data_IF_413725688353
#
_entry.id   IF_413725688353
#
_cell.length_a   1.000
_cell.length_b   1.000
_cell.length_c   1.000
_cell.angle_alpha   90.00
_cell.angle_beta   90.00
_cell.angle_gamma   90.00
#
_symmetry.space_group_name_H-M   'P 1'
#
loop_
_entity.id
_entity.type
_entity.pdbx_description
1 polymer ?
#
# COMPACT_ATOMS: atom_id res chain seq x y z
N UNK A 1 -8.74 17.21 28.74
CA UNK A 1 -8.37 16.59 27.88
C UNK A 1 -7.21 16.64 27.25
N UNK A 2 -5.87 16.06 27.23
CA UNK A 2 -4.48 16.54 26.92
C UNK A 2 -4.05 16.24 24.70
N UNK A 3 -4.00 17.54 24.39
CA UNK A 3 -3.74 17.67 23.45
C UNK A 3 -2.40 16.38 22.84
N UNK A 4 -2.66 15.55 22.04
CA UNK A 4 -1.90 14.56 21.30
C UNK A 4 -0.88 15.42 20.05
N UNK A 5 0.42 15.07 19.84
CA UNK A 5 1.14 15.63 18.62
C UNK A 5 1.29 14.24 18.00
N UNK A 6 1.17 14.12 16.53
CA UNK A 6 1.50 13.42 15.96
C UNK A 6 2.35 13.76 14.55
N UNK A 7 3.43 13.27 14.61
CA UNK A 7 4.89 13.51 13.48
C UNK A 7 4.84 12.37 12.51
N UNK A 8 4.63 12.22 11.64
CA UNK A 8 4.78 11.44 10.53
C UNK A 8 4.55 11.72 9.72
N UNK A 9 4.83 11.32 8.21
CA UNK A 9 4.14 10.99 6.94
C UNK A 9 2.49 11.49 6.36
N UNK A 10 2.68 12.19 5.47
CA UNK A 10 1.16 12.08 4.96
C UNK A 10 0.63 10.94 4.01
N UNK A 11 -0.64 10.59 4.11
CA UNK A 11 -0.65 9.64 3.63
C UNK A 11 -1.95 9.93 2.44
N UNK A 12 -1.67 10.37 1.34
CA UNK A 12 -3.06 10.88 0.04
C UNK A 12 -4.14 9.66 0.03
N UNK A 13 -4.25 8.23 0.77
CA UNK A 13 -5.14 7.49 0.67
C UNK A 13 -5.89 7.49 1.52
N UNK A 14 -5.77 7.84 2.92
CA UNK A 14 -5.91 8.18 4.37
C UNK A 14 -6.28 7.04 4.59
N UNK A 15 -5.29 5.91 4.49
CA UNK A 15 -5.68 4.29 5.23
C UNK A 15 -4.25 4.21 6.44
N UNK A 16 -3.50 5.71 6.33
CA UNK A 16 -2.02 5.42 7.39
C UNK A 16 -2.06 6.81 7.24
N UNK A 17 -0.69 6.93 8.13
CA UNK A 17 0.10 8.48 7.78
C UNK A 17 -0.86 9.60 8.82
N UNK A 18 -0.62 10.58 8.77
CA UNK A 18 -1.12 11.85 9.65
C UNK A 18 -3.14 12.13 9.04
N UNK A 19 -3.34 11.82 8.24
CA UNK A 19 -4.99 11.77 7.85
C UNK A 19 -5.74 10.65 8.67
N UNK A 20 -5.06 9.31 8.62
CA UNK A 20 -5.64 8.29 9.47
C UNK A 20 -5.12 8.56 11.19
N UNK A 21 -4.52 8.91 11.15
CA UNK A 21 -4.18 9.42 12.97
C UNK A 21 -5.23 10.05 13.37
N UNK A 22 -5.32 11.54 12.72
CA UNK A 22 -6.65 12.97 13.17
C UNK A 22 -7.79 12.08 12.77
N UNK A 23 -8.01 10.94 11.89
CA UNK A 23 -9.45 10.70 11.77
C UNK A 23 -9.21 9.61 13.25
N UNK A 24 -8.92 8.86 13.50
CA UNK A 24 -9.01 7.56 14.45
C UNK A 24 -9.00 8.57 16.01
N UNK A 25 -8.61 9.69 16.03
CA UNK A 25 -8.64 10.61 17.30
C UNK A 25 -9.60 11.14 17.57
N UNK A 26 -10.13 12.16 16.51
CA UNK A 26 -11.18 12.32 16.32
C UNK A 26 -12.57 11.29 16.25
N UNK A 27 -12.68 9.98 15.93
CA UNK A 27 -13.67 8.92 16.44
C UNK A 27 -13.78 8.65 17.71
N UNK A 28 -12.51 8.70 18.29
CA UNK A 28 -12.52 8.05 19.97
C UNK A 28 -13.05 9.41 20.45
N UNK A 29 -13.18 10.99 20.45
CA UNK A 29 -13.22 12.04 20.79
C UNK A 29 -12.42 12.66 21.14
N UNK A 30 -11.10 12.44 20.68
CA UNK A 30 -9.91 13.30 21.24
C UNK A 30 -9.46 14.22 20.31
N UNK A 31 -8.22 14.97 20.45
CA UNK A 31 -7.84 15.87 20.01
C UNK A 31 -6.47 15.43 19.59
N UNK A 32 -6.33 16.19 18.34
CA UNK A 32 -4.54 15.93 17.93
C UNK A 32 -4.30 16.63 17.02
N UNK A 33 -2.80 17.41 17.17
CA UNK A 33 -1.94 18.27 15.94
C UNK A 33 -1.03 17.22 15.50
N UNK A 34 -0.53 17.96 14.21
CA UNK A 34 0.39 17.30 13.48
C UNK A 34 1.43 18.21 13.20
N UNK A 35 2.30 17.34 12.79
CA UNK A 35 3.78 17.66 12.01
C UNK A 35 4.19 16.92 11.02
N UNK A 36 4.12 16.80 9.37
CA UNK A 36 3.83 16.79 8.36
C UNK A 36 5.63 16.42 7.84
N UNK A 37 6.39 14.85 7.64
CA UNK A 37 7.80 14.83 7.92
C UNK A 37 7.96 14.67 6.70
N UNK A 38 6.91 14.15 5.51
CA UNK A 38 7.00 13.75 4.09
C UNK A 38 5.92 13.71 3.59
N UNK A 39 5.70 13.59 2.16
CA UNK A 39 4.12 13.50 1.44
C UNK A 39 4.39 12.02 0.56
N UNK A 40 3.11 11.15 0.51
CA UNK A 40 3.14 10.02 -0.50
C UNK A 40 2.65 10.51 -1.59
N UNK A 41 3.27 10.18 -2.46
CA UNK A 41 2.43 9.78 -3.82
C UNK A 41 2.11 8.31 -4.01
N UNK A 42 0.76 8.25 -3.69
CA UNK A 42 0.76 6.23 -3.46
C UNK A 42 -0.60 6.32 -3.85
N UNK A 43 -1.45 4.81 -4.43
CA UNK A 43 -2.55 4.52 -4.61
C UNK A 43 -2.50 3.24 -4.23
N UNK A 44 -3.75 2.61 -4.62
CA UNK A 44 -4.03 1.24 -4.32
C UNK A 44 -3.11 0.16 -4.33
N UNK A 45 -2.24 -0.01 -5.12
CA UNK A 45 -1.26 -0.69 -5.70
C UNK A 45 0.47 0.28 -4.85
N UNK A 46 -0.01 0.70 -4.19
CA UNK A 46 1.34 1.06 -2.74
C UNK A 46 1.63 2.42 -3.65
N UNK A 47 2.89 2.69 -2.61
CA UNK A 47 3.35 3.98 -2.54
C UNK A 47 4.30 4.12 -3.81
N UNK A 48 4.03 4.97 -4.69
CA UNK A 48 4.81 5.02 -6.24
C UNK A 48 5.81 6.03 -5.71
N UNK A 49 5.60 7.21 -5.05
CA UNK A 49 7.10 8.02 -4.56
C UNK A 49 6.81 8.65 -3.28
N UNK A 50 7.86 8.99 -2.98
CA UNK A 50 7.91 10.38 -2.10
C UNK A 50 8.71 11.67 -1.66
N UNK A 51 7.89 12.71 -1.50
CA UNK A 51 8.39 13.92 -1.30
C UNK A 51 8.66 13.99 -0.05
N UNK A 52 9.88 14.05 0.80
CA UNK A 52 10.25 14.53 1.96
C UNK A 52 10.17 15.83 2.25
N UNK A 53 9.34 16.57 3.34
CA UNK A 53 9.63 17.92 3.58
C UNK A 53 10.65 18.20 4.28
N UNK A 54 11.23 19.50 3.69
CA UNK A 54 12.89 19.72 4.71
C UNK A 54 13.01 19.84 5.93
N UNK A 55 13.87 19.57 6.40
CA UNK A 55 13.71 19.33 8.07
C UNK A 55 13.51 21.01 8.55
N UNK A 56 14.15 21.64 8.27
CA UNK A 56 13.57 23.01 8.84
C UNK A 56 11.96 23.38 8.82
N UNK A 57 11.51 23.46 7.51
CA UNK A 57 10.07 23.03 7.60
C UNK A 57 9.38 21.89 9.05
N UNK A 58 10.16 21.33 8.77
CA UNK A 58 9.68 20.22 9.76
C UNK A 58 10.10 20.81 11.72
N UNK A 59 10.97 21.24 11.45
CA UNK A 59 11.32 22.39 12.65
C UNK A 59 10.38 23.43 13.08
N UNK A 60 10.10 24.27 11.93
CA UNK A 60 9.45 25.36 12.39
C UNK A 60 7.53 24.98 12.52
N UNK A 61 7.12 23.61 12.11
CA UNK A 61 5.85 23.07 12.51
C UNK A 61 6.28 23.24 14.08
N UNK A 62 6.96 21.97 14.49
CA UNK A 62 7.28 21.35 15.48
C UNK A 62 7.27 22.55 16.85
N UNK A 63 8.37 23.82 16.25
CA UNK A 63 8.49 24.77 17.05
C UNK A 63 6.93 25.65 17.43
N UNK A 64 6.35 25.96 16.51
CA UNK A 64 4.95 26.37 16.39
C UNK A 64 4.06 25.53 17.46
N UNK A 65 3.72 24.61 17.57
CA UNK A 65 3.40 23.54 17.97
C UNK A 65 3.66 23.30 19.85
N UNK A 66 5.20 23.01 19.92
CA UNK A 66 5.66 23.19 21.15
C UNK A 66 5.95 24.16 21.85
N UNK A 67 6.04 25.77 21.50
CA UNK A 67 5.57 27.17 22.16
C UNK A 67 4.34 27.54 22.74
N UNK A 68 3.27 26.74 21.85
CA UNK A 68 1.97 27.11 22.07
C UNK A 68 1.24 26.08 23.05
N UNK A 69 1.00 24.73 22.59
CA UNK A 69 0.17 23.70 23.19
C UNK A 69 1.41 22.86 23.95
N UNK A 70 2.46 22.22 23.92
CA UNK A 70 3.63 21.64 24.67
C UNK A 70 2.93 20.15 24.63
N UNK A 71 2.23 19.14 23.97
CA UNK A 71 1.60 18.15 23.96
C UNK A 71 2.35 17.14 25.01
N UNK A 72 1.94 17.00 26.11
CA UNK A 72 2.09 15.64 26.98
C UNK A 72 2.69 14.22 26.13
N UNK A 73 2.04 13.97 24.77
CA UNK A 73 1.68 12.90 24.43
C UNK A 73 2.21 12.96 22.96
N UNK A 74 3.34 11.93 22.56
CA UNK A 74 4.10 12.19 21.18
C UNK A 74 3.55 11.15 20.21
N UNK A 75 3.27 10.91 19.42
CA UNK A 75 3.42 9.98 18.68
C UNK A 75 4.75 10.13 17.68
N UNK A 76 5.28 9.28 16.99
CA UNK A 76 6.69 8.88 16.39
C UNK A 76 6.23 8.23 15.28
N UNK A 77 5.76 8.53 13.85
CA UNK A 77 5.56 7.69 12.63
C UNK A 77 6.47 7.55 12.12
N UNK A 78 6.19 7.33 10.40
CA UNK A 78 7.10 7.38 9.67
C UNK A 78 8.25 8.77 9.42
N UNK A 79 9.64 8.59 9.45
CA UNK A 79 10.95 9.67 9.36
C UNK A 79 12.00 8.98 8.84
N UNK A 80 12.48 9.59 7.39
CA UNK A 80 12.84 9.47 6.10
C UNK A 80 14.31 9.91 5.92
N UNK A 81 14.53 10.68 6.42
CA UNK A 81 16.23 10.89 6.80
C UNK A 81 16.63 11.59 8.01
N UNK A 82 17.92 11.57 8.13
CA UNK A 82 18.93 11.90 9.41
C UNK A 82 18.41 13.42 10.09
N UNK A 83 18.40 14.68 8.97
CA UNK A 83 17.66 15.60 9.35
C UNK A 83 16.36 15.79 10.01
N UNK A 84 15.04 15.10 9.71
CA UNK A 84 14.46 15.21 10.52
C UNK A 84 14.44 14.43 11.67
N UNK A 85 14.75 13.41 11.47
CA UNK A 85 15.44 12.43 12.64
C UNK A 85 16.25 13.56 13.99
N UNK A 86 17.02 14.50 13.15
CA UNK A 86 17.67 15.21 14.32
C UNK A 86 16.62 16.44 14.97
N UNK A 87 15.99 16.38 14.22
CA UNK A 87 15.04 17.78 14.51
C UNK A 87 14.07 16.76 16.02
N UNK A 88 13.43 15.59 15.31
CA UNK A 88 12.47 14.94 16.57
C UNK A 88 13.21 15.01 17.76
N UNK A 89 14.45 14.00 17.68
CA UNK A 89 15.50 13.91 19.26
C UNK A 89 15.57 14.95 19.92
N UNK A 90 15.97 16.10 18.82
CA UNK A 90 16.55 17.68 19.79
C UNK A 90 14.67 18.25 20.55
N UNK A 91 13.55 18.21 19.84
CA UNK A 91 12.37 18.29 20.35
C UNK A 91 12.05 17.41 21.67
N UNK A 92 11.84 16.18 21.42
CA UNK A 92 11.75 15.30 22.55
C UNK A 92 12.54 15.60 23.74
N UNK A 93 14.02 15.91 23.50
CA UNK A 93 15.04 15.85 24.77
C UNK A 93 14.53 17.19 25.61
N UNK A 94 14.05 18.00 24.42
CA UNK A 94 13.89 19.93 24.96
C UNK A 94 12.79 19.70 25.75
N UNK A 95 11.66 19.39 25.35
CA UNK A 95 10.25 19.09 25.96
C UNK A 95 9.85 18.38 26.59
N UNK A 96 10.47 17.25 26.84
CA UNK A 96 9.96 15.72 27.47
C UNK A 96 9.16 15.43 28.07
N UNK A 97 8.22 15.22 26.75
CA UNK A 97 6.77 14.85 26.67
C UNK A 97 6.36 13.72 27.57
N UNK A 98 5.43 13.47 28.42
CA UNK A 98 5.00 11.85 29.14
C UNK A 98 5.39 10.88 28.71
N UNK A 99 4.83 10.60 27.27
CA UNK A 99 4.77 9.49 26.89
C UNK A 99 5.41 10.08 25.58
N UNK A 100 6.36 8.81 24.93
CA UNK A 100 6.57 9.23 23.63
C UNK A 100 6.30 7.62 22.44
N UNK A 101 5.47 7.52 21.59
CA UNK A 101 4.93 6.09 20.98
C UNK A 101 5.55 6.23 19.63
N UNK A 102 6.49 5.32 19.78
CA UNK A 102 7.11 5.12 18.16
C UNK A 102 6.46 3.81 17.46
N UNK A 103 6.14 4.26 16.22
CA UNK A 103 5.53 3.34 15.12
C UNK A 103 6.12 3.67 13.90
N UNK A 104 6.97 2.76 13.79
CA UNK A 104 8.06 2.55 12.64
C UNK A 104 7.56 2.13 11.25
N UNK A 105 7.76 3.06 10.37
CA UNK A 105 7.25 2.66 8.57
C UNK A 105 8.24 1.94 8.18
N UNK A 106 9.26 1.09 8.48
CA UNK A 106 10.45 -0.05 8.10
C UNK A 106 9.57 -0.18 6.56
N UNK A 107 8.54 -1.10 6.05
CA UNK A 107 8.55 -1.82 5.20
C UNK A 107 7.37 -1.13 4.61
N UNK A 108 7.63 -0.82 3.18
CA UNK A 108 5.75 -0.51 2.41
C UNK A 108 4.50 -1.66 2.63
N UNK A 109 3.93 -1.42 2.42
CA UNK A 109 3.03 -2.45 2.37
C UNK A 109 3.41 -3.81 1.27
N UNK A 110 4.51 -3.52 -0.13
CA UNK A 110 4.41 -4.26 -0.16
C UNK A 110 6.22 -5.57 -0.72
N UNK A 111 6.03 -4.66 0.82
CA UNK A 111 7.85 -5.45 1.57
C UNK A 111 9.00 -4.93 0.87
N UNK A 112 8.74 -3.51 0.25
CA UNK A 112 9.77 -2.35 0.23
C UNK A 112 10.55 -2.00 1.20
N UNK A 113 12.11 -2.27 1.45
CA UNK A 113 12.40 -1.12 2.69
C UNK A 113 12.51 0.15 2.70
N UNK A 114 12.00 0.90 3.46
CA UNK A 114 11.85 2.27 3.34
C UNK A 114 12.91 3.16 4.25
N UNK A 115 13.84 2.68 5.02
CA UNK A 115 14.38 3.36 5.48
C UNK A 115 15.85 2.48 5.27
N UNK A 116 16.83 3.44 4.99
CA UNK A 116 18.16 3.19 4.88
C UNK A 116 18.65 2.78 6.44
N UNK A 117 19.71 1.71 6.24
CA UNK A 117 20.68 0.79 7.08
C UNK A 117 21.16 1.87 7.97
N UNK A 118 21.36 3.10 7.99
CA UNK A 118 22.19 4.17 8.41
C UNK A 118 21.29 4.99 9.51
N UNK A 119 20.18 5.20 8.89
CA UNK A 119 18.99 5.68 9.65
C UNK A 119 18.62 4.92 10.83
N UNK A 120 18.21 3.71 10.54
CA UNK A 120 17.79 2.72 11.56
C UNK A 120 18.85 2.49 12.74
N UNK A 121 20.38 2.72 12.56
CA UNK A 121 21.21 2.89 13.53
C UNK A 121 20.99 3.93 14.50
N UNK A 122 20.80 5.11 13.41
CA UNK A 122 20.38 6.51 14.46
C UNK A 122 19.65 6.38 15.54
N UNK A 123 18.47 5.80 14.95
CA UNK A 123 17.06 5.65 15.30
C UNK A 123 17.29 4.59 16.71
N UNK A 124 18.11 3.82 16.65
CA UNK A 124 18.05 2.45 17.61
C UNK A 124 18.89 3.45 19.08
N UNK A 125 19.99 4.21 18.26
CA UNK A 125 20.68 4.93 19.82
C UNK A 125 20.59 5.91 19.60
N UNK A 126 19.64 6.64 19.23
CA UNK A 126 19.64 8.21 19.98
C UNK A 126 17.87 8.00 19.74
N UNK A 127 16.66 7.65 18.88
CA UNK A 127 15.13 7.57 19.50
C UNK A 127 14.90 6.90 20.20
N UNK A 128 15.28 5.50 20.26
CA UNK A 128 14.62 4.54 20.91
C UNK A 128 14.34 4.68 22.20
N UNK A 129 15.83 5.17 23.16
CA UNK A 129 15.93 5.14 24.59
C UNK A 129 14.98 6.34 24.56
N UNK A 130 14.63 7.63 23.85
CA UNK A 130 13.41 8.54 24.49
C UNK A 130 11.94 7.92 24.45
N UNK A 131 11.84 6.59 23.84
CA UNK A 131 10.68 6.17 23.49
C UNK A 131 9.87 5.47 25.04
N UNK A 132 8.81 5.67 25.29
CA UNK A 132 8.12 5.27 26.54
C UNK A 132 7.33 3.81 26.16
N UNK A 133 6.88 3.72 24.75
CA UNK A 133 6.45 2.59 23.86
C UNK A 133 6.90 2.21 22.25
N UNK A 134 7.43 1.13 21.65
CA UNK A 134 8.04 1.10 20.60
C UNK A 134 6.99 -0.23 19.96
N UNK A 135 6.37 0.12 18.56
CA UNK A 135 5.41 -0.75 18.34
C UNK A 135 6.64 -1.29 17.33
N UNK A 136 6.85 -2.44 16.84
CA UNK A 136 6.96 -3.04 16.00
C UNK A 136 6.33 -4.52 15.06
N UNK A 137 6.15 -4.60 13.92
CA UNK A 137 5.97 -5.71 13.59
C UNK A 137 7.16 -7.03 13.42
N UNK A 138 6.54 -8.04 13.73
CA UNK A 138 7.65 -9.08 13.87
C UNK A 138 8.90 -9.20 13.07
N UNK A 139 8.90 -9.00 11.72
CA UNK A 139 9.84 -8.82 10.53
C UNK A 139 10.53 -7.66 11.06
N UNK A 140 10.34 -6.70 11.15
CA UNK A 140 10.98 -5.25 11.61
C UNK A 140 12.01 -5.02 12.87
N UNK A 141 11.46 -6.16 13.82
CA UNK A 141 12.07 -6.25 14.87
C UNK A 141 13.69 -6.47 14.75
N UNK A 142 14.04 -7.64 14.54
CA UNK A 142 14.86 -7.68 14.35
C UNK A 142 15.87 -6.18 13.87
N UNK A 143 15.33 -6.06 12.54
CA UNK A 143 16.63 -4.35 12.26
C UNK A 143 16.24 -3.45 12.80
N UNK A 144 15.40 -3.11 13.33
CA UNK A 144 14.95 -2.13 14.53
C UNK A 144 16.09 -1.98 15.47
N UNK A 145 15.56 -2.80 16.29
CA UNK A 145 16.63 -3.46 17.67
C UNK A 145 17.85 -3.51 17.58
N UNK A 146 18.33 -4.96 16.27
CA UNK A 146 19.68 -5.56 16.12
C UNK A 146 19.83 -6.47 17.66
N UNK A 147 20.87 -6.01 18.55
CA UNK A 147 21.01 -7.36 19.37
C UNK A 147 20.21 -6.79 20.66
N UNK A 148 19.88 -5.86 20.74
CA UNK A 148 18.94 -4.96 21.92
C UNK A 148 18.24 -5.26 22.52
N UNK A 149 17.34 -5.53 23.59
CA UNK A 149 15.88 -6.28 24.00
C UNK A 149 15.29 -5.25 25.05
N UNK A 150 14.91 -3.85 24.57
CA UNK A 150 14.23 -3.01 25.89
C UNK A 150 13.00 -3.40 26.01
N UNK A 151 12.37 -3.22 27.34
CA UNK A 151 11.38 -4.00 27.89
C UNK A 151 10.39 -3.03 27.53
N UNK A 152 10.21 -1.61 26.93
CA UNK A 152 8.95 -1.25 26.47
C UNK A 152 8.91 -1.16 24.43
N UNK A 153 9.19 -2.57 24.13
CA UNK A 153 8.43 -2.92 22.79
C UNK A 153 7.42 -3.60 23.01
N UNK A 154 6.52 -3.90 21.99
CA UNK A 154 5.37 -4.37 21.99
C UNK A 154 5.44 -4.87 20.65
N UNK A 155 5.43 -6.12 20.18
CA UNK A 155 5.20 -6.75 19.13
C UNK A 155 4.63 -6.74 18.33
N UNK A 156 4.04 -6.52 17.35
CA UNK A 156 2.58 -7.00 16.65
C UNK A 156 3.00 -7.86 15.34
N UNK A 157 1.77 -8.95 15.41
CA UNK A 157 1.62 -9.95 14.28
C UNK A 157 1.87 -9.09 13.12
N UNK A 158 2.04 -10.02 11.62
CA UNK A 158 1.95 -9.01 10.37
C UNK A 158 0.86 -9.71 9.59
N UNK A 159 -0.11 -8.05 10.23
CA UNK A 159 -1.34 -8.49 9.40
C UNK A 159 -1.58 -7.56 8.13
N UNK A 160 -2.06 -8.28 7.63
CA UNK A 160 -1.88 -7.40 5.88
C UNK A 160 -2.74 -6.63 5.96
N UNK A 161 -3.44 -5.94 6.80
CA UNK A 161 -4.07 -4.70 7.10
C UNK A 161 -3.54 -3.79 6.62
N UNK A 162 -3.83 -2.51 5.49
CA UNK A 162 -3.02 -1.56 5.79
C UNK A 162 -3.60 -0.71 6.32
N UNK A 163 -2.83 0.29 7.30
CA UNK A 163 -2.97 1.02 8.32
C UNK A 163 -2.96 0.66 9.46
N UNK A 164 -2.83 -0.98 9.81
CA UNK A 164 -3.01 -1.33 11.22
C UNK A 164 -2.43 -0.87 12.53
N UNK A 165 -1.16 -1.23 12.31
CA UNK A 165 -0.28 -0.79 13.69
C UNK A 165 -0.20 0.93 13.55
N UNK A 166 -0.66 1.85 12.19
CA UNK A 166 -0.66 3.06 13.00
C UNK A 166 -1.98 3.31 13.43
N UNK A 167 -3.42 2.84 13.46
CA UNK A 167 -4.36 3.23 13.99
C UNK A 167 -4.20 2.49 15.38
N UNK A 168 -3.55 1.37 15.44
CA UNK A 168 -3.39 1.02 16.71
C UNK A 168 -2.51 1.48 17.80
N UNK A 169 -1.37 2.15 17.11
CA UNK A 169 -0.52 3.32 17.92
C UNK A 169 -1.10 4.49 18.31
N UNK A 170 -2.33 5.27 17.65
CA UNK A 170 -2.84 6.05 17.57
C UNK A 170 -4.10 5.96 18.67
N UNK A 171 -4.73 4.70 18.78
CA UNK A 171 -5.73 4.53 19.72
C UNK A 171 -5.12 4.66 20.83
N UNK A 172 -3.66 3.43 21.20
CA UNK A 172 -2.63 3.73 22.25
C UNK A 172 -2.55 5.07 22.73
N UNK A 173 -2.59 5.99 21.63
CA UNK A 173 -2.15 7.40 22.37
C UNK A 173 -3.42 8.12 22.95
N UNK A 174 -4.48 7.82 22.72
CA UNK A 174 -5.83 8.12 22.96
C UNK A 174 -5.82 7.93 24.67
N UNK A 175 -6.03 6.59 24.27
CA UNK A 175 -6.38 5.70 26.17
C UNK A 175 -5.13 6.63 27.00
N UNK A 176 -3.83 6.39 26.75
CA UNK A 176 -2.74 7.51 27.63
C UNK A 176 -3.14 8.59 27.69
N UNK A 177 -4.19 9.16 27.11
CA UNK A 177 -4.39 10.60 26.88
C UNK A 177 -5.76 10.89 28.22
N UNK A 178 -6.32 9.46 28.54
CA UNK A 178 -7.33 9.31 29.12
C UNK A 178 -6.72 8.74 30.85
N UNK A 179 -5.30 8.74 30.86
CA UNK A 179 -4.79 8.64 32.16
C UNK A 179 -4.80 6.77 32.05
N UNK A 180 -4.75 6.23 31.80
CA UNK A 180 -4.69 5.10 31.08
C UNK A 180 -3.24 4.04 31.36
N UNK A 181 -2.73 3.47 31.68
CA UNK A 181 -0.62 2.96 31.82
C UNK A 181 -0.93 2.41 30.63
N UNK A 182 0.33 2.05 30.24
CA UNK A 182 0.79 1.44 28.89
C UNK A 182 -0.31 0.21 28.82
N UNK A 183 0.24 -0.67 29.32
CA UNK A 183 -1.17 -2.13 29.31
C UNK A 183 -2.32 -1.90 29.53
N UNK A 184 -2.95 -1.41 30.14
CA UNK A 184 -4.58 -0.80 29.58
C UNK A 184 -4.68 0.25 28.34
N UNK A 185 -3.86 1.28 28.07
CA UNK A 185 -4.24 0.96 26.65
C UNK A 185 -3.97 0.92 25.58
N UNK A 186 -2.52 -0.59 25.94
CA UNK A 186 -2.65 -1.45 24.12
C UNK A 186 -3.78 -2.56 24.51
N UNK A 187 -4.34 -2.76 25.82
CA UNK A 187 -5.75 -3.71 25.39
C UNK A 187 -7.01 -2.88 24.95
N UNK A 188 -6.99 -2.03 25.59
CA UNK A 188 -8.28 -1.16 25.20
C UNK A 188 -8.31 -0.48 23.52
N UNK A 189 -6.65 -0.39 23.09
CA UNK A 189 -6.91 -0.20 21.86
C UNK A 189 -7.18 -1.02 20.72
N UNK A 190 -6.46 -2.03 21.46
CA UNK A 190 -6.22 -3.47 20.50
C UNK A 190 -8.24 -3.92 20.57
N UNK A 191 -8.85 -4.03 21.69
CA UNK A 191 -10.45 -4.43 21.50
C UNK A 191 -10.72 -3.50 20.86
N UNK A 192 -10.43 -1.41 20.58
CA UNK A 192 -11.43 -0.74 19.50
C UNK A 192 -10.91 -1.19 18.28
N UNK A 193 -10.17 -1.91 17.68
CA UNK A 193 -9.79 -1.78 16.71
C UNK A 193 -10.03 -3.38 16.05
N UNK A 194 -10.47 -4.46 17.28
CA UNK A 194 -10.94 -5.74 16.37
C UNK A 194 -12.59 -5.32 16.48
N UNK A 195 -13.22 -4.36 16.91
CA UNK A 195 -14.49 -3.26 16.67
C UNK A 195 -15.01 -2.85 15.27
N UNK A 196 -14.04 -1.94 15.15
CA UNK A 196 -14.07 -1.27 13.85
C UNK A 196 -13.42 -1.54 12.99
N UNK A 197 -12.32 -2.21 13.01
CA UNK A 197 -11.54 -2.33 11.47
C UNK A 197 -11.51 -4.04 11.36
N UNK A 198 -11.81 -3.81 9.57
CA UNK A 198 -12.68 -5.26 9.05
C UNK A 198 -11.43 -5.22 8.47
N UNK A 199 -11.49 -6.89 7.50
CA UNK A 199 -10.27 -7.50 7.16
C UNK A 199 -10.47 -6.80 5.54
N UNK A 200 -11.96 -6.60 5.39
CA UNK A 200 -12.32 -6.30 3.96
C UNK A 200 -12.80 -4.73 4.33
N UNK A 201 -12.02 -3.43 4.77
CA UNK A 201 -12.04 -2.40 4.76
C UNK A 201 -10.48 -2.10 3.95
N UNK A 202 -9.93 -3.01 3.48
CA UNK A 202 -8.75 -2.57 2.75
C UNK A 202 -9.11 -1.72 1.42
N UNK A 203 -8.38 -1.20 1.45
CA UNK A 203 -8.44 -0.63 -0.40
C UNK A 203 -7.96 -1.34 -1.26
N UNK A 204 -7.30 -2.54 -1.26
CA UNK A 204 -6.81 -3.16 -1.88
C UNK A 204 -8.31 -3.86 -3.10
N UNK A 205 -9.38 -3.98 -2.30
CA UNK A 205 -10.38 -4.40 -3.13
C UNK A 205 -10.31 -4.22 -4.73
N UNK A 206 -10.34 -2.70 -4.83
CA UNK A 206 -10.13 -2.05 -5.71
C UNK A 206 -9.41 -2.29 -7.01
N UNK A 207 -8.17 -2.90 -7.02
CA UNK A 207 -7.54 -3.65 -7.53
C UNK A 207 -7.32 -5.13 -8.44
N UNK A 208 -8.30 -6.25 -6.94
CA UNK A 208 -8.88 -7.27 -7.16
C UNK A 208 -10.43 -6.55 -8.36
N UNK A 209 -11.18 -5.89 -8.09
CA UNK A 209 -12.34 -5.61 -8.68
C UNK A 209 -12.09 -4.96 -10.17
N UNK A 210 -10.93 -4.17 -10.20
CA UNK A 210 -10.43 -3.65 -11.74
C UNK A 210 -9.84 -4.42 -12.64
N UNK A 211 -8.91 -5.77 -11.88
CA UNK A 211 -8.60 -7.02 -12.76
C UNK A 211 -9.20 -7.99 -13.01
N UNK A 212 -10.72 -8.30 -12.34
CA UNK A 212 -11.72 -9.14 -12.80
C UNK A 212 -12.90 -8.18 -13.57
N UNK A 213 -12.94 -7.02 -13.51
CA UNK A 213 -13.87 -6.17 -14.70
C UNK A 213 -13.03 -6.27 -15.69
N UNK A 214 -11.93 -6.55 -15.54
CA UNK A 214 -10.71 -6.36 -17.07
C UNK A 214 -11.09 -7.32 -17.99
N UNK A 215 -11.08 -8.61 -17.15
CA UNK A 215 -11.17 -10.16 -17.41
C UNK A 215 -12.62 -10.48 -18.32
N UNK A 216 -13.41 -10.14 -17.48
CA UNK A 216 -14.95 -9.85 -17.94
C UNK A 216 -15.12 -9.24 -19.50
N UNK A 217 -14.73 -7.59 -19.37
CA UNK A 217 -14.24 -6.84 -20.27
C UNK A 217 -13.99 -7.85 -21.39
N UNK A 218 -12.68 -8.45 -21.56
CA UNK A 218 -11.98 -9.14 -22.06
C UNK A 218 -13.13 -9.94 -22.89
N UNK A 219 -13.45 -11.30 -21.89
CA UNK A 219 -14.46 -12.17 -22.55
C UNK A 219 -15.88 -11.54 -23.18
N UNK A 220 -16.32 -10.20 -23.43
CA UNK A 220 -17.79 -9.97 -23.66
C UNK A 220 -17.28 -9.09 -24.93
N UNK A 221 -15.78 -8.72 -25.01
CA UNK A 221 -15.55 -7.93 -25.86
C UNK A 221 -14.62 -8.40 -27.08
N UNK A 222 -14.13 -9.18 -26.73
CA UNK A 222 -12.56 -9.87 -27.68
C UNK A 222 -12.76 -10.19 -29.33
N UNK A 223 -14.41 -10.70 -29.36
CA UNK A 223 -14.04 -10.58 -31.19
C UNK A 223 -14.46 -8.89 -31.66
N UNK A 224 -14.40 -7.79 -30.87
CA UNK A 224 -14.64 -6.73 -31.42
C UNK A 224 -12.98 -5.56 -31.38
N UNK A 225 -12.62 -6.13 -30.18
CA UNK A 225 -11.42 -5.14 -29.87
C UNK A 225 -10.10 -5.96 -28.94
N UNK A 226 -9.22 -5.84 -29.35
CA UNK A 226 -8.22 -6.71 -28.82
C UNK A 226 -7.07 -5.74 -28.59
N UNK A 227 -7.10 -4.79 -28.11
CA UNK A 227 -6.16 -3.30 -27.84
C UNK A 227 -6.18 -2.96 -26.67
N UNK A 228 -5.11 -2.50 -25.83
CA UNK A 228 -5.36 -2.24 -24.39
C UNK A 228 -5.82 -1.20 -23.90
N UNK A 229 -5.38 0.04 -24.79
CA UNK A 229 -6.21 1.52 -24.86
C UNK A 229 -7.73 1.10 -24.42
N UNK A 230 -8.20 0.40 -25.66
CA UNK A 230 -9.60 0.12 -25.63
C UNK A 230 -10.03 -0.06 -24.52
N UNK A 231 -9.86 -1.09 -23.20
CA UNK A 231 -10.06 -2.02 -22.48
C UNK A 231 -9.70 -0.72 -21.30
N UNK A 232 -8.67 -0.25 -21.60
CA UNK A 232 -8.50 0.62 -20.27
C UNK A 232 -9.31 1.77 -20.42
N UNK A 233 -9.57 2.46 -21.36
CA UNK A 233 -11.03 3.74 -21.99
C UNK A 233 -12.15 2.76 -21.18
N UNK A 234 -12.50 1.79 -21.69
CA UNK A 234 -14.09 0.88 -21.09
C UNK A 234 -14.08 0.85 -19.45
N UNK A 235 -12.99 1.02 -19.27
CA UNK A 235 -13.04 0.44 -17.51
C UNK A 235 -12.29 2.02 -16.72
N UNK A 236 -12.45 3.12 -17.26
CA UNK A 236 -12.52 4.78 -17.11
C UNK A 236 -10.81 4.75 -16.20
N UNK A 237 -10.12 4.24 -16.84
CA UNK A 237 -8.40 3.77 -16.40
C UNK A 237 -7.33 4.26 -17.39
N UNK A 238 -6.31 4.95 -16.86
CA UNK A 238 -4.98 4.79 -17.75
C UNK A 238 -4.39 3.26 -18.11
N UNK A 239 -4.19 3.07 -19.53
CA UNK A 239 -3.30 1.62 -19.87
C UNK A 239 -1.57 1.49 -18.66
N UNK A 240 -1.57 2.61 -18.06
CA UNK A 240 -0.63 2.15 -17.29
C UNK A 240 -0.91 1.26 -16.11
N UNK A 241 -2.28 2.21 -15.26
CA UNK A 241 -2.64 1.43 -13.96
C UNK A 241 -3.22 0.68 -14.41
N UNK A 242 -3.63 -0.10 -15.74
CA UNK A 242 -4.38 -1.39 -15.84
C UNK A 242 -3.04 -2.33 -16.11
N UNK A 243 -1.68 -1.95 -16.54
CA UNK A 243 -0.94 -2.47 -16.65
C UNK A 243 0.06 -3.07 -15.06
N UNK A 244 -0.54 -1.93 -14.18
CA UNK A 244 0.21 -2.11 -12.53
C UNK A 244 -0.76 -3.15 -11.82
N UNK A 245 -1.74 -3.34 -12.21
CA UNK A 245 -2.93 -3.83 -11.63
C UNK A 245 -2.44 -5.35 -12.09
N UNK A 246 -2.49 -5.53 -13.18
CA UNK A 246 -3.08 -7.12 -13.79
C UNK A 246 -1.04 -7.82 -13.62
N UNK A 247 -0.35 -6.96 -13.60
CA UNK A 247 1.12 -7.44 -13.22
C UNK A 247 0.81 -8.10 -11.60
N UNK A 248 0.42 -6.89 -10.71
CA UNK A 248 0.48 -7.34 -9.53
C UNK A 248 -0.36 -8.39 -9.42
N UNK A 249 -1.45 -8.99 -9.54
CA UNK A 249 -2.52 -9.81 -9.28
C UNK A 249 -1.99 -11.33 -9.91
N UNK A 250 -1.72 -11.09 -11.50
CA UNK A 250 -1.33 -12.26 -12.18
C UNK A 250 0.22 -12.21 -12.48
N UNK A 251 1.05 -11.39 -12.69
CA UNK A 251 2.38 -11.24 -13.08
C UNK A 251 2.56 -11.29 -14.70
N UNK A 252 0.83 -10.43 -15.00
CA UNK A 252 1.29 -10.42 -16.57
C UNK A 252 0.55 -9.36 -16.82
N UNK A 253 1.40 -8.89 -18.79
CA UNK A 253 0.62 -7.76 -18.60
C UNK A 253 -0.48 -7.64 -19.20
N UNK A 254 -1.21 -6.53 -19.18
CA UNK A 254 -2.51 -6.49 -19.81
C UNK A 254 -3.00 -6.91 -21.50
N UNK A 255 -1.85 -6.89 -22.23
CA UNK A 255 -1.46 -7.13 -23.71
C UNK A 255 -1.67 -8.83 -23.79
N UNK A 256 -1.07 -9.51 -22.29
CA UNK A 256 -0.54 -10.97 -22.51
C UNK A 256 -1.65 -11.63 -22.18
N UNK A 257 -2.38 -10.78 -21.27
CA UNK A 257 -3.83 -11.72 -20.70
C UNK A 257 -4.66 -11.60 -21.94
N UNK A 258 -5.16 -10.74 -22.95
CA UNK A 258 -5.77 -10.45 -23.81
C UNK A 258 -5.17 -11.48 -25.25
N UNK A 259 -4.00 -11.77 -25.23
CA UNK A 259 -3.20 -12.40 -26.22
C UNK A 259 -3.50 -14.17 -25.85
N UNK A 260 -3.98 -14.55 -24.18
CA UNK A 260 -3.83 -15.61 -23.91
C UNK A 260 -5.63 -15.97 -24.09
N UNK A 261 -6.24 -14.87 -23.49
CA UNK A 261 -8.06 -15.10 -23.82
C UNK A 261 -8.27 -15.53 -25.59
N UNK A 262 -7.82 -14.69 -26.40
CA UNK A 262 -7.59 -14.65 -27.48
C UNK A 262 -7.19 -15.88 -28.34
N UNK A 263 -6.00 -16.82 -27.89
CA UNK A 263 -5.64 -18.15 -28.29
C UNK A 263 -6.59 -19.11 -28.20
N UNK A 264 -7.26 -18.78 -26.16
CA UNK A 264 -7.85 -20.09 -25.67
C UNK A 264 -9.68 -20.37 -26.93
N UNK A 265 -10.00 -18.35 -26.84
CA UNK A 265 -10.81 -18.56 -27.79
C UNK A 265 -10.94 -19.03 -29.63
N UNK A 266 -9.46 -18.63 -29.81
CA UNK A 266 -9.65 -19.28 -31.28
C UNK A 266 -9.50 -20.62 -31.34
N UNK A 267 -8.05 -21.35 -30.46
CA UNK A 267 -8.60 -22.53 -30.29
C UNK A 267 -9.73 -23.12 -30.08
N UNK A 268 -10.64 -22.76 -29.65
CA UNK A 268 -12.39 -23.44 -28.91
C UNK A 268 -12.80 -23.51 -30.75
N UNK A 269 -12.76 -22.34 -30.78
CA UNK A 269 -13.75 -22.01 -32.56
C UNK A 269 -12.98 -22.89 -33.88
N UNK A 270 -11.54 -23.19 -33.74
CA UNK A 270 -10.99 -24.35 -34.52
C UNK A 270 -11.73 -25.29 -34.31
N UNK A 271 -11.29 -25.84 -32.96
CA UNK A 271 -11.88 -27.50 -33.12
C UNK A 271 -13.43 -27.73 -33.06
N UNK A 272 -14.14 -26.94 -32.32
CA UNK A 272 -15.27 -26.93 -31.90
C UNK A 272 -16.71 -26.23 -33.02
N UNK A 273 -15.90 -26.09 -34.31
CA UNK A 273 -17.45 -25.54 -35.31
C UNK A 273 -16.59 -25.72 -36.86
N UNK A 274 -17.64 -25.81 -37.65
CA UNK A 274 -17.19 -25.59 -39.06
C UNK A 274 -16.39 -24.52 -39.73
N UNK A 275 -16.09 -23.69 -38.80
CA UNK A 275 -15.67 -22.36 -39.94
C UNK A 275 -14.42 -22.13 -40.43
N UNK A 276 -14.44 -21.72 -41.28
CA UNK A 276 -13.28 -21.52 -42.11
C UNK A 276 -12.15 -20.98 -41.22
N UNK A 277 -11.00 -21.08 -42.04
CA UNK A 277 -9.61 -20.08 -41.32
C UNK A 277 -9.91 -18.61 -41.85
N UNK A 278 -10.50 -18.45 -42.67
CA UNK A 278 -10.81 -16.91 -43.65
C UNK A 278 -12.20 -16.65 -42.08
N UNK A 279 -12.96 -17.14 -42.28
CA UNK A 279 -14.18 -16.47 -41.20
C UNK A 279 -13.84 -16.34 -39.65
N UNK A 280 -12.98 -17.43 -38.87
CA UNK A 280 -12.04 -16.95 -37.71
C UNK A 280 -11.62 -15.88 -37.86
N UNK A 281 -10.56 -15.62 -38.95
CA UNK A 281 -9.99 -14.51 -39.07
C UNK A 281 -10.73 -13.22 -39.16
N UNK A 282 -12.16 -13.05 -39.60
CA UNK A 282 -12.75 -12.07 -39.72
C UNK A 282 -13.31 -11.96 -38.63
N UNK A 283 -14.21 -12.74 -37.86
CA UNK A 283 -14.65 -12.45 -36.74
C UNK A 283 -14.06 -12.04 -35.57
N UNK A 284 -12.38 -12.01 -35.64
CA UNK A 284 -11.48 -11.43 -34.40
C UNK A 284 -10.68 -10.44 -34.68
N UNK A 285 -11.54 -9.91 -36.12
CA UNK A 285 -11.08 -8.45 -36.56
C UNK A 285 -9.74 -9.00 -37.43
N UNK A 286 -9.13 -10.02 -37.48
CA UNK A 286 -7.80 -9.67 -38.06
C UNK A 286 -7.76 -9.06 -39.48
N UNK A 287 -7.02 -7.91 -40.23
CA UNK A 287 -6.98 -7.20 -41.27
C UNK A 287 -6.47 -8.32 -42.25
N UNK A 288 -6.52 -9.86 -42.49
CA UNK A 288 -6.44 -10.81 -43.34
C UNK A 288 -5.98 -11.92 -42.72
N UNK A 289 -6.32 -13.05 -43.41
CA UNK A 289 -6.04 -14.40 -42.91
C UNK A 289 -4.23 -14.70 -42.81
N UNK A 290 -3.85 -13.57 -43.22
CA UNK A 290 -2.16 -14.24 -43.40
C UNK A 290 -1.79 -13.65 -42.05
N UNK A 291 -2.18 -12.23 -41.74
CA UNK A 291 -2.35 -11.56 -40.76
C UNK A 291 -2.28 -12.66 -39.55
N UNK A 292 -3.98 -13.25 -39.04
CA UNK A 292 -4.24 -14.16 -38.39
C UNK A 292 -3.37 -15.33 -38.15
N UNK A 293 -2.83 -16.40 -39.29
CA UNK A 293 -1.61 -17.13 -39.77
C UNK A 293 -0.80 -16.60 -38.73
N UNK A 294 0.06 -15.48 -38.77
CA UNK A 294 1.07 -15.57 -38.62
C UNK A 294 0.61 -14.92 -37.00
N UNK A 295 0.20 -14.60 -36.40
CA UNK A 295 -0.05 -14.30 -35.05
C UNK A 295 0.10 -15.38 -34.55
N UNK A 296 -1.40 -16.41 -35.04
CA UNK A 296 -1.69 -17.87 -34.26
C UNK A 296 -0.97 -18.65 -34.38
N UNK A 297 0.64 -18.59 -35.49
CA UNK A 297 1.63 -19.30 -35.30
C UNK A 297 2.70 -19.16 -33.99
N UNK A 298 2.74 -17.75 -34.07
CA UNK A 298 3.66 -16.65 -32.88
C UNK A 298 3.43 -17.16 -31.64
N UNK A 299 1.84 -17.42 -31.39
CA UNK A 299 1.28 -17.99 -29.66
C UNK A 299 1.78 -19.39 -29.64
N UNK A 300 1.16 -20.24 -30.87
CA UNK A 300 0.56 -21.95 -30.66
C UNK A 300 1.89 -22.41 -31.05
N UNK A 301 2.76 -21.93 -32.14
CA UNK A 301 3.75 -22.77 -32.96
C UNK A 301 3.31 -23.48 -34.09
N UNK A 302 1.77 -23.34 -34.43
CA UNK A 302 1.18 -24.40 -35.35
C UNK A 302 0.17 -22.84 -36.26
N UNK A 303 0.23 -23.46 -37.33
CA UNK A 303 -0.59 -22.61 -38.17
C UNK A 303 -2.29 -23.05 -37.85
N UNK A 304 -3.36 -22.03 -38.20
CA UNK A 304 -4.24 -22.69 -37.42
C UNK A 304 -4.96 -24.12 -38.32
N UNK A 305 -4.93 -23.85 -39.91
CA UNK A 305 -4.82 -25.01 -40.36
C UNK A 305 -4.37 -26.53 -40.00
N UNK A 306 -2.73 -26.20 -39.89
CA UNK A 306 -2.16 -27.46 -39.28
C UNK A 306 -2.81 -28.09 -37.67
N UNK A 307 -3.29 -26.93 -36.99
CA UNK A 307 -3.63 -27.08 -35.40
C UNK A 307 -4.74 -27.54 -35.48
N UNK A 308 -5.55 -27.58 -36.57
CA UNK A 308 -7.36 -27.93 -36.62
C UNK A 308 -6.88 -29.29 -37.25
N UNK A 309 -6.33 -30.13 -37.86
CA UNK A 309 -5.93 -31.09 -38.58
C UNK A 309 -5.16 -32.28 -37.15
N UNK A 310 -4.51 -31.53 -36.37
CA UNK A 310 -3.55 -32.30 -35.28
C UNK A 310 -4.55 -32.74 -34.30
N UNK A 311 -5.64 -31.90 -34.18
CA UNK A 311 -6.55 -31.79 -32.57
C UNK A 311 -7.78 -32.28 -32.74
N UNK A 312 -8.33 -32.56 -34.26
CA UNK A 312 -9.49 -33.44 -34.32
C UNK A 312 -9.50 -34.28 -34.45
N UNK A 313 -9.54 -35.35 -33.39
CA UNK A 313 -9.39 -36.95 -33.38
C UNK A 313 -10.60 -37.54 -34.17
#
# INVERSE_FOLDING_TARGET
MDTILTITGSDNTGGSGVQADIRAITELGGRMVSVVTCITIQNTLGIQEFYDIPAQVVADQIEAIGNDMQPPIVKVGMVRNLQTLSVIINYLRRYKPSYVIYDPVVFSSNGDLLMESHLIGMIRQHLLPLCSLILLRKKESTLVLGNTSPDNVSLLDDTPVHGYSNLLSTAITYYLSQGNSINEAIQKASEYLRIHVSPDDSLHNRSTELYRDFTKAITAYLKQRSDVAYYADFLNVTPRYLAQVTNRISGMTPKAIIEQHLEDAICNELLNTGKTIQEIAYEYQFSSQAHFTKFFKRITGYTPSNYRKNHIQ
#
